data_IF_507919804180
#
_entry.id   IF_507919804180
#
_cell.length_a   1.000
_cell.length_b   1.000
_cell.length_c   1.000
_cell.angle_alpha   90.00
_cell.angle_beta   90.00
_cell.angle_gamma   90.00
#
_symmetry.space_group_name_H-M   'P 1'
#
loop_
_entity.id
_entity.type
_entity.pdbx_description
1 polymer ?
#
# COMPACT_ATOMS: atom_id res chain seq x y z
N UNK A 1 19.56 8.24 1.48
CA UNK A 1 18.35 9.10 0.97
C UNK A 1 16.86 8.01 0.01
N UNK A 2 15.90 7.42 0.51
CA UNK A 2 15.25 6.81 0.01
C UNK A 2 14.69 7.44 -1.30
N UNK A 3 14.64 6.68 -1.93
CA UNK A 3 14.73 7.47 -3.21
C UNK A 3 13.07 7.12 -3.69
N UNK A 4 12.81 8.33 -3.61
CA UNK A 4 11.19 8.43 -4.00
C UNK A 4 10.54 8.38 -4.79
N UNK A 5 10.38 6.88 -5.45
CA UNK A 5 9.92 6.31 -6.32
C UNK A 5 8.86 7.21 -7.31
N UNK A 6 9.00 7.92 -8.13
CA UNK A 6 7.75 8.43 -8.98
C UNK A 6 6.73 6.85 -9.14
N UNK A 7 6.22 6.89 -8.37
CA UNK A 7 5.21 6.01 -8.44
C UNK A 7 4.25 6.81 -9.71
N UNK A 8 4.32 6.21 -10.78
CA UNK A 8 3.93 6.37 -12.10
C UNK A 8 2.67 5.16 -12.15
N UNK A 9 1.21 5.68 -11.72
CA UNK A 9 -0.01 5.01 -11.78
C UNK A 9 -0.32 4.32 -13.17
N UNK A 10 -1.06 3.00 -13.31
CA UNK A 10 -1.77 3.34 -15.08
C UNK A 10 -2.51 4.85 -15.25
N UNK A 11 -3.19 4.51 -14.37
CA UNK A 11 -4.18 6.13 -15.32
C UNK A 11 -3.50 7.22 -14.45
N UNK A 12 -3.02 8.16 -15.19
CA UNK A 12 -2.83 9.59 -14.94
C UNK A 12 -3.92 9.93 -13.83
N UNK A 13 -3.35 11.29 -12.65
CA UNK A 13 -3.97 11.98 -11.86
C UNK A 13 -4.67 11.28 -11.05
N UNK A 14 -4.90 9.74 -10.80
CA UNK A 14 -5.35 9.11 -9.51
C UNK A 14 -4.39 9.41 -8.41
N UNK A 15 -3.46 9.71 -8.50
CA UNK A 15 -2.01 10.03 -7.04
C UNK A 15 -2.91 10.23 -5.55
N UNK A 16 -3.62 10.94 -5.83
CA UNK A 16 -4.11 11.48 -4.42
C UNK A 16 -5.21 10.15 -4.18
N UNK A 17 -6.28 9.86 -5.21
CA UNK A 17 -7.01 8.78 -4.80
C UNK A 17 -6.47 7.60 -4.26
N UNK A 18 -4.97 7.01 -4.71
CA UNK A 18 -4.13 5.92 -4.49
C UNK A 18 -3.76 5.87 -3.12
N UNK A 19 -3.75 7.37 -2.64
CA UNK A 19 -2.84 7.86 -1.04
C UNK A 19 -4.15 7.44 -0.05
N UNK A 20 -5.41 7.66 -0.77
CA UNK A 20 -6.65 7.86 0.39
C UNK A 20 -7.03 6.51 0.47
N UNK A 21 -7.12 5.76 -0.78
CA UNK A 21 -7.20 4.16 -0.77
C UNK A 21 -6.35 3.64 -0.35
N UNK A 22 -4.94 3.78 -0.21
CA UNK A 22 -4.09 3.30 0.62
C UNK A 22 -4.52 3.05 1.97
N UNK A 23 -4.69 4.48 2.59
CA UNK A 23 -4.92 4.64 3.87
C UNK A 23 -6.19 3.83 4.73
N UNK A 24 -7.29 3.69 3.30
CA UNK A 24 -8.38 3.32 3.86
C UNK A 24 -8.05 1.63 4.26
N UNK A 25 -7.03 1.10 3.15
CA UNK A 25 -7.42 -0.34 2.61
C UNK A 25 -6.48 -0.83 4.05
N UNK A 26 -5.52 -0.52 4.23
CA UNK A 26 -4.20 -0.86 5.43
C UNK A 26 -4.82 -0.48 6.97
N UNK A 27 -5.96 0.62 7.28
CA UNK A 27 -7.32 0.16 8.33
C UNK A 27 -7.95 -0.75 7.90
N UNK A 28 -8.62 -0.69 7.42
CA UNK A 28 -9.28 -2.24 7.30
C UNK A 28 -8.79 -3.43 7.31
N UNK A 29 -7.21 -3.59 7.59
CA UNK A 29 -6.43 -4.58 7.34
C UNK A 29 -5.86 -4.50 8.94
N UNK A 30 -6.23 -3.32 9.55
CA UNK A 30 -5.96 -3.02 11.17
C UNK A 30 -4.47 -2.16 11.14
N UNK A 31 -4.15 -1.85 10.92
CA UNK A 31 -2.91 -1.18 10.40
C UNK A 31 -3.24 0.22 11.24
N UNK A 32 -2.15 0.71 12.11
CA UNK A 32 -2.32 2.38 11.73
C UNK A 32 -1.83 3.11 10.81
N UNK A 33 -2.77 3.67 10.54
CA UNK A 33 -2.23 4.70 9.33
C UNK A 33 -2.51 6.33 9.87
N UNK A 34 -1.46 7.68 9.28
CA UNK A 34 -1.91 8.64 9.73
C UNK A 34 -2.13 9.10 8.03
N UNK A 35 -4.01 9.14 7.59
CA UNK A 35 -4.03 10.07 6.31
C UNK A 35 -3.12 11.09 5.84
N UNK A 36 -2.63 11.60 6.39
CA UNK A 36 -1.72 12.80 5.83
C UNK A 36 -0.24 12.38 5.55
N UNK A 37 0.17 11.06 5.72
CA UNK A 37 1.44 10.24 5.16
C UNK A 37 0.86 9.01 5.47
N UNK A 38 -0.08 8.78 4.20
CA UNK A 38 -0.12 7.32 3.96
C UNK A 38 0.71 6.39 3.97
N UNK A 39 1.82 6.49 3.27
CA UNK A 39 3.43 5.78 2.99
C UNK A 39 4.23 5.58 4.14
N UNK A 40 3.79 5.91 5.58
CA UNK A 40 4.54 5.86 6.96
C UNK A 40 4.08 4.54 6.98
N UNK A 41 3.08 4.00 6.67
CA UNK A 41 2.38 2.24 7.52
C UNK A 41 3.23 1.29 7.08
N UNK A 42 3.92 1.66 5.69
CA UNK A 42 5.77 1.09 5.56
C UNK A 42 6.38 0.48 7.38
N UNK A 43 6.30 0.99 7.99
CA UNK A 43 7.24 1.03 9.00
C UNK A 43 6.00 0.24 9.82
N UNK A 44 4.77 0.57 10.28
CA UNK A 44 4.03 -0.70 11.08
C UNK A 44 4.03 -2.07 10.39
N UNK A 45 3.62 -2.03 9.04
CA UNK A 45 3.98 -3.20 8.39
C UNK A 45 5.16 -4.10 8.64
N UNK A 46 6.36 -3.39 8.54
CA UNK A 46 7.81 -4.17 8.96
C UNK A 46 7.71 -4.59 10.14
N UNK A 47 6.92 -4.13 11.15
CA UNK A 47 7.21 -3.76 12.61
C UNK A 47 6.24 -5.92 13.21
N UNK A 48 4.93 -5.72 12.16
CA UNK A 48 4.57 -7.05 12.66
C UNK A 48 5.29 -7.95 11.79
N UNK A 49 6.29 -8.07 10.66
CA UNK A 49 6.65 -8.68 9.81
C UNK A 49 8.24 -9.02 9.95
N UNK A 50 8.26 -8.29 11.37
CA UNK A 50 9.82 -8.56 12.05
C UNK A 50 10.80 -7.80 11.25
N UNK A 51 11.00 -7.14 10.03
CA UNK A 51 11.78 -6.34 9.41
C UNK A 51 12.59 -5.19 10.11
N UNK A 52 13.34 -5.11 10.46
CA UNK A 52 13.93 -3.17 10.74
C UNK A 52 14.11 -2.69 10.13
N UNK A 53 12.85 -2.42 9.59
CA UNK A 53 13.34 -1.19 8.55
C UNK A 53 12.37 0.52 9.31
N UNK A 54 13.63 1.46 9.21
CA UNK A 54 13.34 2.52 9.79
C UNK A 54 13.90 3.57 8.90
N UNK A 55 13.95 4.83 8.85
CA UNK A 55 13.46 5.88 8.28
C UNK A 55 15.27 6.08 8.12
N UNK A 56 15.42 6.38 6.81
CA UNK A 56 16.66 6.49 6.48
C UNK A 56 17.58 5.58 5.98
N UNK A 57 18.11 4.84 6.22
CA UNK A 57 19.45 3.85 6.00
C UNK A 57 19.02 2.37 6.44
N UNK A 58 18.60 1.84 5.33
CA UNK A 58 18.65 0.63 5.39
C UNK A 58 19.34 -0.43 4.28
N UNK A 59 20.48 -0.17 4.10
CA UNK A 59 21.34 -0.96 3.03
C UNK A 59 21.34 -2.11 3.46
N UNK A 60 21.61 -2.33 4.62
CA UNK A 60 21.57 -3.95 5.20
C UNK A 60 19.90 -4.20 4.90
N UNK A 61 19.33 -4.54 4.88
CA UNK A 61 17.86 -4.96 4.63
C UNK A 61 18.05 -6.16 3.08
N UNK A 62 17.65 -6.99 3.36
CA UNK A 62 17.45 -7.92 2.09
C UNK A 62 16.63 -7.58 1.45
N UNK A 63 16.71 -7.45 -0.14
CA UNK A 63 15.89 -7.02 -1.00
C UNK A 63 14.54 -7.68 -0.96
N UNK A 64 14.31 -9.29 -0.42
CA UNK A 64 13.19 -10.07 -0.07
C UNK A 64 12.69 -9.37 0.97
N UNK A 65 13.37 -8.66 2.21
CA UNK A 65 12.37 -8.59 3.30
C UNK A 65 11.87 -6.93 2.81
N UNK A 66 12.31 -6.30 2.37
CA UNK A 66 11.94 -5.00 1.65
C UNK A 66 9.90 -5.59 0.93
N UNK A 67 10.72 -6.62 0.25
CA UNK A 67 9.88 -7.30 -0.65
C UNK A 67 8.77 -7.21 -0.49
N UNK A 68 8.46 -8.28 1.17
CA UNK A 68 7.54 -8.64 1.78
C UNK A 68 6.83 -7.02 2.53
N UNK A 69 7.87 -6.54 2.85
CA UNK A 69 6.76 -5.37 3.49
C UNK A 69 6.26 -4.37 2.52
N UNK A 70 7.06 -4.17 0.99
CA UNK A 70 5.80 -3.68 0.02
C UNK A 70 4.72 -4.50 -0.45
N UNK A 71 5.36 -6.26 -0.60
CA UNK A 71 4.33 -6.90 -1.11
C UNK A 71 2.67 -7.05 -0.45
N UNK A 72 2.94 -6.84 1.17
CA UNK A 72 1.48 -6.81 2.09
C UNK A 72 1.09 -5.77 1.83
N UNK A 73 1.76 -4.45 1.77
CA UNK A 73 0.81 -3.18 1.48
C UNK A 73 0.20 -3.29 -0.03
N UNK A 74 1.10 -3.73 -1.11
CA UNK A 74 0.63 -3.79 -2.60
C UNK A 74 -0.14 -4.78 -2.78
N UNK A 75 -0.58 -5.66 -2.00
CA UNK A 75 -0.75 -7.13 -2.49
C UNK A 75 -2.35 -6.67 -1.92
N UNK A 76 -2.91 -6.52 -0.48
CA UNK A 76 -3.78 -6.02 0.00
C UNK A 76 -4.61 -4.67 -0.65
N UNK A 77 -3.65 -3.32 -1.11
CA UNK A 77 -4.69 -2.68 -2.48
C UNK A 77 -5.23 -3.08 -3.54
N UNK A 78 -4.14 -4.23 -4.47
CA UNK A 78 -4.30 -4.88 -5.22
C UNK A 78 -5.77 -5.79 -5.25
N UNK A 79 -5.55 -7.03 -4.01
CA UNK A 79 -7.21 -7.29 -3.90
C UNK A 79 -8.21 -6.95 -3.61
N UNK A 80 -8.07 -5.52 -3.21
CA UNK A 80 -9.47 -4.63 -3.08
C UNK A 80 -9.65 -3.59 -3.99
N UNK A 81 -8.97 -3.43 -5.01
CA UNK A 81 -9.21 -3.00 -6.25
C UNK A 81 -9.88 -3.98 -7.16
N UNK A 82 -9.18 -5.22 -7.09
CA UNK A 82 -9.92 -6.11 -8.02
C UNK A 82 -11.25 -6.28 -7.32
N UNK A 83 -11.71 -6.80 -6.02
CA UNK A 83 -13.11 -6.98 -5.19
C UNK A 83 -13.87 -5.49 -5.50
N UNK A 84 -13.23 -4.65 -5.72
CA UNK A 84 -14.39 -3.26 -6.09
C UNK A 84 -14.91 -3.65 -7.35
N UNK A 85 -13.54 -3.67 -8.10
CA UNK A 85 -13.94 -3.90 -9.98
C UNK A 85 -14.89 -4.76 -10.03
N UNK A 86 -14.76 -5.93 -9.63
CA UNK A 86 -15.82 -7.31 -9.16
C UNK A 86 -17.19 -6.43 -9.36
N UNK A 87 -17.31 -6.46 -7.75
CA UNK A 87 -18.37 -5.52 -7.11
C UNK A 87 -19.46 -4.67 -8.28
N UNK A 88 -18.85 -3.75 -8.55
CA UNK A 88 -19.04 -3.00 -9.74
C UNK A 88 -19.87 -3.42 -11.48
N UNK A 89 -18.82 -4.74 -11.52
CA UNK A 89 -19.43 -5.43 -12.83
C UNK A 89 -20.96 -6.13 -12.37
N UNK A 90 -20.49 -7.20 -11.48
CA UNK A 90 -21.92 -7.44 -10.98
C UNK A 90 -23.13 -6.46 -10.75
N UNK A 91 -23.24 -5.38 -10.06
CA UNK A 91 -24.58 -4.66 -9.88
C UNK A 91 -24.67 -4.05 -11.41
N UNK A 92 -23.74 -3.74 -12.27
CA UNK A 92 -23.98 -3.54 -13.73
C UNK A 92 -24.76 -4.28 -14.62
N UNK A 93 -24.64 -5.94 -14.72
CA UNK A 93 -25.19 -6.66 -14.90
C UNK A 93 -26.44 -7.14 -14.78
N UNK A 94 -26.89 -6.84 -13.19
CA UNK A 94 -28.17 -6.50 -12.51
C UNK A 94 -29.20 -5.55 -12.75
N UNK A 95 -29.05 -4.30 -13.74
CA UNK A 95 -29.63 -3.03 -13.90
C UNK A 95 -30.10 -3.58 -15.16
#
# INVERSE_FOLDING_TARGET
>A
MARRRNRKYAVPGVAEGMQNFKAEVMKREGYTVDPNHPDDVKYEVAKELGVPLQPGNNGGLTTEAVGHVGGKIGGSMVREMVRLAQEQLANREKS
#
